data_IF_414473149618
#
_entry.id   IF_414473149618
#
_cell.length_a   1.000
_cell.length_b   1.000
_cell.length_c   1.000
_cell.angle_alpha   90.00
_cell.angle_beta   90.00
_cell.angle_gamma   90.00
#
_symmetry.space_group_name_H-M   'P 1'
#
loop_
_entity.id
_entity.type
_entity.pdbx_description
1 polymer ?
#
# COMPACT_ATOMS: atom_id res chain seq x y z
N UNK A 1 -21.71 5.25 -20.01
CA UNK A 1 -20.05 5.33 -20.85
C UNK A 1 -19.12 5.67 -19.71
N UNK A 2 -18.03 4.41 -20.33
CA UNK A 2 -16.93 4.78 -19.27
C UNK A 2 -16.23 5.64 -19.86
N UNK A 3 -16.23 6.84 -19.71
CA UNK A 3 -14.88 7.72 -19.98
C UNK A 3 -13.48 7.01 -19.21
N UNK A 4 -12.62 6.08 -20.08
CA UNK A 4 -11.33 5.93 -19.67
C UNK A 4 -10.77 7.52 -18.98
N UNK A 5 -11.24 7.23 -17.71
CA UNK A 5 -10.21 8.45 -16.96
C UNK A 5 -8.76 7.95 -16.85
N UNK A 6 -7.99 7.86 -17.94
CA UNK A 6 -6.59 7.54 -17.82
C UNK A 6 -5.69 8.84 -17.11
N UNK A 7 -6.05 8.89 -16.14
CA UNK A 7 -4.87 9.30 -15.19
C UNK A 7 -3.71 8.92 -15.03
N UNK A 8 -2.77 8.98 -15.37
CA UNK A 8 -1.38 8.29 -15.79
C UNK A 8 -0.95 7.40 -14.90
N UNK A 9 -1.26 7.90 -13.51
CA UNK A 9 -1.02 6.82 -11.92
C UNK A 9 -2.46 5.58 -11.72
N UNK A 10 -3.41 6.12 -12.30
CA UNK A 10 -4.46 5.29 -11.78
C UNK A 10 -5.66 4.52 -13.07
N UNK A 11 -5.39 3.45 -13.07
CA UNK A 11 -6.22 2.29 -13.67
C UNK A 11 -7.76 2.08 -12.73
N UNK A 12 -8.33 2.64 -13.77
CA UNK A 12 -10.47 2.46 -13.49
C UNK A 12 -10.52 0.64 -13.05
N UNK A 13 -11.27 0.41 -12.12
CA UNK A 13 -11.63 -1.05 -11.88
C UNK A 13 -9.93 -1.87 -11.45
N UNK A 14 -9.39 -1.15 -11.15
CA UNK A 14 -7.97 -1.75 -10.37
C UNK A 14 -7.90 -2.80 -9.50
N UNK A 15 -8.85 -2.14 -8.38
CA UNK A 15 -9.61 -2.86 -7.04
C UNK A 15 -10.79 -3.29 -7.41
N UNK A 16 -10.56 -4.88 -7.01
CA UNK A 16 -11.47 -5.50 -8.11
C UNK A 16 -12.37 -5.81 -6.81
N UNK A 17 -13.68 -5.90 -7.09
CA UNK A 17 -14.69 -6.80 -5.69
C UNK A 17 -14.69 -8.18 -5.92
N UNK A 18 -14.69 -9.35 -5.23
CA UNK A 18 -14.61 -10.82 -5.28
C UNK A 18 -16.22 -11.28 -5.89
N UNK A 19 -16.43 -11.74 -6.88
CA UNK A 19 -17.58 -12.18 -7.66
C UNK A 19 -18.61 -12.58 -6.32
N UNK A 20 -19.80 -12.80 -6.59
CA UNK A 20 -20.83 -12.96 -5.60
C UNK A 20 -20.91 -14.60 -5.60
N UNK A 21 -20.55 -14.93 -6.65
CA UNK A 21 -20.33 -16.83 -6.38
C UNK A 21 -19.66 -16.62 -5.71
N UNK A 22 -18.26 -16.48 -5.48
CA UNK A 22 -17.10 -16.69 -5.10
C UNK A 22 -17.38 -16.83 -3.83
N UNK A 23 -18.07 -15.43 -3.21
CA UNK A 23 -18.08 -15.15 -2.31
C UNK A 23 -19.39 -16.09 -1.27
N UNK A 24 -20.46 -16.62 -2.00
CA UNK A 24 -21.63 -17.32 -1.41
C UNK A 24 -20.53 -18.72 -1.13
N UNK A 25 -19.89 -19.29 -1.43
CA UNK A 25 -19.33 -20.52 -1.40
C UNK A 25 -18.41 -20.43 -0.22
N UNK A 26 -17.72 -19.06 -0.45
CA UNK A 26 -16.99 -18.80 1.66
C UNK A 26 -16.92 -17.87 1.89
N UNK A 27 -17.93 -17.03 2.03
CA UNK A 27 -17.69 -15.05 3.06
C UNK A 27 -16.35 -15.20 3.88
N UNK A 28 -16.33 -15.86 4.78
CA UNK A 28 -14.97 -15.47 5.54
C UNK A 28 -13.88 -15.66 4.93
N UNK A 29 -13.62 -15.99 3.75
CA UNK A 29 -12.21 -16.06 2.92
C UNK A 29 -12.06 -14.83 2.66
N UNK A 30 -12.92 -13.64 2.34
CA UNK A 30 -12.58 -12.51 1.50
C UNK A 30 -13.17 -11.48 2.58
N UNK A 31 -13.05 -11.58 3.77
CA UNK A 31 -13.56 -11.19 4.59
C UNK A 31 -12.00 -10.82 5.50
N UNK A 32 -11.25 -9.34 5.74
CA UNK A 32 -10.28 -9.07 6.51
C UNK A 32 -10.86 -9.47 8.03
N UNK A 33 -9.36 -9.60 8.46
CA UNK A 33 -9.63 -10.49 10.54
C UNK A 33 -9.35 -9.48 11.31
N UNK A 34 -8.24 -8.70 11.18
CA UNK A 34 -7.76 -7.72 12.12
C UNK A 34 -7.92 -6.79 11.42
N UNK A 35 -7.95 -5.94 9.88
CA UNK A 35 -8.04 -4.70 10.02
C UNK A 35 -8.73 -4.31 8.62
N UNK A 36 -9.39 -3.61 8.60
CA UNK A 36 -9.74 -3.18 7.07
C UNK A 36 -9.54 -1.65 6.85
N UNK A 37 -8.96 -1.96 5.45
CA UNK A 37 -7.98 -0.57 4.77
C UNK A 37 -9.00 -0.36 3.76
N UNK A 38 -9.84 1.18 3.70
CA UNK A 38 -9.90 1.57 2.32
C UNK A 38 -11.88 1.18 3.16
N UNK A 39 -12.96 1.45 1.92
CA UNK A 39 -14.28 1.53 1.84
C UNK A 39 -14.95 0.53 2.30
N UNK A 40 -14.51 -0.67 2.09
CA UNK A 40 -15.29 -1.84 1.52
C UNK A 40 -15.68 -2.81 2.97
N UNK A 41 -14.78 -3.10 3.40
CA UNK A 41 -15.43 -3.68 4.56
C UNK A 41 -14.71 -3.15 6.19
N UNK A 42 -15.59 -1.60 6.35
CA UNK A 42 -15.42 -0.43 6.95
C UNK A 42 -16.68 -1.17 8.23
N UNK A 43 -16.45 -1.58 9.25
CA UNK A 43 -17.68 -1.45 10.39
C UNK A 43 -17.65 -2.91 10.20
N UNK A 44 -17.42 -3.74 9.15
CA UNK A 44 -17.89 -5.50 8.82
C UNK A 44 -17.90 -5.59 9.94
N UNK A 45 -16.78 -5.70 11.24
CA UNK A 45 -16.84 -6.70 12.04
C UNK A 45 -16.61 -5.79 13.62
N UNK A 46 -17.17 -6.12 14.89
CA UNK A 46 -16.39 -5.25 15.59
C UNK A 46 -15.16 -5.07 15.83
N UNK A 47 -14.25 -6.22 15.85
CA UNK A 47 -12.89 -6.55 16.05
C UNK A 47 -12.47 -5.37 14.63
N UNK A 48 -12.73 -5.56 13.85
CA UNK A 48 -12.26 -3.91 12.55
C UNK A 48 -13.03 -2.57 13.25
N UNK A 49 -14.08 -2.86 14.44
CA UNK A 49 -14.10 -1.22 14.58
C UNK A 49 -13.32 -0.82 15.77
N UNK A 50 -12.42 -1.46 16.10
CA UNK A 50 -11.90 -1.57 17.07
C UNK A 50 -10.40 -1.10 16.75
N UNK A 51 -9.95 -1.38 15.44
CA UNK A 51 -8.64 -1.16 15.23
C UNK A 51 -8.80 0.24 14.58
N UNK A 52 -10.16 0.92 14.38
CA UNK A 52 -10.33 2.05 13.91
C UNK A 52 -9.09 3.58 15.02
N UNK A 53 -9.59 3.36 15.94
CA UNK A 53 -8.63 3.78 17.00
C UNK A 53 -6.88 4.13 17.13
N UNK A 54 -6.21 3.08 16.52
CA UNK A 54 -4.73 2.48 16.45
C UNK A 54 -4.38 3.37 15.13
N UNK A 55 -5.51 3.17 14.03
CA UNK A 55 -5.50 3.86 12.67
C UNK A 55 -5.21 5.19 12.61
N UNK A 56 -6.33 6.01 13.83
CA UNK A 56 -6.29 7.14 14.23
C UNK A 56 -4.28 7.44 14.29
N UNK A 57 -4.23 6.73 15.61
CA UNK A 57 -2.89 6.83 16.89
C UNK A 57 -1.67 6.93 15.43
N UNK A 58 -1.69 5.88 14.56
CA UNK A 58 -0.88 5.78 13.11
C UNK A 58 -0.55 6.90 12.08
N UNK A 59 -1.96 7.41 11.74
CA UNK A 59 -1.82 8.46 11.15
C UNK A 59 -1.22 9.84 11.48
N UNK A 60 -1.50 10.16 13.29
CA UNK A 60 -0.51 10.94 13.89
C UNK A 60 1.12 11.06 13.78
N UNK A 61 1.25 9.81 14.17
CA UNK A 61 2.64 9.15 13.93
C UNK A 61 3.41 9.33 12.74
N UNK A 62 2.69 9.52 11.34
CA UNK A 62 3.21 9.49 10.06
C UNK A 62 3.45 11.04 10.18
N UNK A 63 2.26 11.85 9.81
CA UNK A 63 1.69 13.29 10.09
C UNK A 63 3.15 14.11 10.67
N UNK A 64 3.57 13.80 12.34
CA UNK A 64 4.26 14.29 13.21
C UNK A 64 5.58 13.91 12.56
N UNK A 65 5.85 12.98 12.08
CA UNK A 65 6.93 12.71 11.44
C UNK A 65 8.18 13.80 10.87
N UNK A 66 9.33 14.22 11.04
CA UNK A 66 10.02 15.11 11.13
C UNK A 66 10.31 14.53 9.67
N UNK A 67 11.12 15.36 8.43
CA UNK A 67 11.34 15.73 7.44
C UNK A 67 12.96 15.29 7.63
N UNK A 68 14.07 15.50 6.38
CA UNK A 68 15.20 15.52 5.94
C UNK A 68 16.09 16.90 6.25
N UNK A 69 14.84 17.85 6.54
CA UNK A 69 15.62 19.36 6.52
C UNK A 69 14.71 19.55 7.29
N UNK A 70 15.58 20.63 8.32
CA UNK A 70 14.16 21.83 9.00
C UNK A 70 12.96 22.29 8.39
N UNK A 71 13.18 22.76 7.13
CA UNK A 71 12.19 23.63 6.39
C UNK A 71 11.05 22.33 6.06
N UNK A 72 11.12 21.24 6.01
CA UNK A 72 10.52 20.02 6.00
C UNK A 72 9.16 19.74 6.85
N UNK A 73 10.07 20.50 7.95
CA UNK A 73 9.31 20.00 9.52
C UNK A 73 7.99 20.41 9.66
N UNK A 74 7.19 20.76 8.84
CA UNK A 74 5.76 21.33 9.11
C UNK A 74 4.61 20.79 10.12
N UNK A 75 3.78 21.21 10.79
CA UNK A 75 2.96 21.56 11.76
C UNK A 75 2.21 20.16 10.88
N UNK A 76 1.63 19.24 11.57
CA UNK A 76 0.86 18.11 11.60
C UNK A 76 -0.76 18.34 10.73
N UNK A 77 -0.95 19.44 11.41
CA UNK A 77 -2.53 20.49 11.44
C UNK A 77 -2.29 20.88 9.86
N UNK A 78 -1.16 21.59 9.32
CA UNK A 78 -1.13 22.28 8.29
C UNK A 78 -1.07 21.16 7.39
N UNK A 79 -0.20 19.81 7.46
CA UNK A 79 -0.14 18.74 6.71
C UNK A 79 -1.76 18.06 6.33
N UNK A 80 -2.15 17.98 7.17
CA UNK A 80 -3.77 16.96 7.53
C UNK A 80 -4.36 18.06 6.38
N UNK A 81 -4.46 19.42 6.56
CA UNK A 81 -5.38 20.26 5.65
C UNK A 81 -5.42 20.12 4.29
N UNK A 82 -3.97 19.86 4.11
CA UNK A 82 -3.40 19.71 2.76
C UNK A 82 -3.61 18.59 2.10
N UNK A 83 -3.23 17.40 3.19
CA UNK A 83 -4.19 16.03 2.85
C UNK A 83 -5.29 16.09 2.36
N UNK A 84 -6.24 16.53 3.08
CA UNK A 84 -7.75 16.97 2.42
C UNK A 84 -8.05 17.57 1.14
N UNK A 85 -7.44 18.56 1.13
CA UNK A 85 -7.62 19.45 0.00
C UNK A 85 -7.14 18.58 -1.37
N UNK A 86 -5.72 17.98 -1.18
CA UNK A 86 -5.42 16.75 -2.32
C UNK A 86 -6.33 15.70 -2.44
N UNK A 87 -6.56 15.21 -1.59
CA UNK A 87 -7.53 13.74 -1.76
C UNK A 87 -8.81 13.67 -1.98
N UNK A 88 -9.36 15.10 -1.56
CA UNK A 88 -10.49 15.58 -1.90
C UNK A 88 -10.61 15.80 -3.51
N UNK A 89 -9.75 16.60 -4.30
CA UNK A 89 -9.78 16.48 -5.34
C UNK A 89 -9.57 15.09 -6.48
N UNK A 90 -9.08 13.79 -5.86
CA UNK A 90 -8.86 12.88 -6.21
C UNK A 90 -10.26 11.75 -6.48
N UNK A 91 -11.44 12.85 -5.26
CA UNK A 91 -12.72 11.88 -5.60
C UNK A 91 -13.23 10.75 -6.29
N UNK A 92 -13.42 11.10 -8.00
CA UNK A 92 -13.95 10.91 -8.91
C UNK A 92 -12.68 9.20 -9.67
N UNK A 93 -11.81 9.51 -8.85
CA UNK A 93 -10.31 8.67 -9.37
C UNK A 93 -10.29 7.38 -8.39
N UNK A 94 -10.33 7.53 -6.99
CA UNK A 94 -10.65 6.84 -6.38
C UNK A 94 -11.36 6.48 -6.21
N UNK A 95 -13.24 6.67 -7.07
CA UNK A 95 -14.38 5.89 -7.29
C UNK A 95 -14.12 5.28 -8.03
N UNK A 96 -13.36 5.37 -9.02
CA UNK A 96 -12.97 4.42 -10.64
C UNK A 96 -11.98 3.46 -9.77
N UNK A 97 -11.36 3.75 -9.20
CA UNK A 97 -10.04 2.91 -8.65
C UNK A 97 -11.33 1.63 -8.18
N UNK A 98 -12.51 1.52 -7.39
CA UNK A 98 -13.21 0.20 -7.46
C UNK A 98 -14.38 0.17 -8.17
N UNK A 99 -14.40 0.39 -9.39
CA UNK A 99 -15.29 0.03 -10.16
C UNK A 99 -16.20 1.29 -10.84
N UNK A 100 -16.32 2.47 -9.88
CA UNK A 100 -17.26 3.57 -10.36
C UNK A 100 -18.48 3.41 -9.88
N UNK A 101 -20.01 4.02 -10.51
CA UNK A 101 -21.06 3.60 -10.81
C UNK A 101 -21.82 2.15 -11.04
N UNK A 102 -20.39 1.12 -10.82
CA UNK A 102 -20.93 -0.33 -10.51
C UNK A 102 -21.35 -0.92 -8.97
N UNK A 103 -20.33 0.16 -8.21
CA UNK A 103 -19.90 0.03 -6.81
C UNK A 103 -21.30 0.61 -6.06
N UNK A 104 -22.46 0.55 -5.28
CA UNK A 104 -23.26 1.66 -5.23
C UNK A 104 -22.94 2.33 -3.84
N UNK A 105 -21.83 1.32 -2.59
CA UNK A 105 -21.51 1.74 -2.08
C UNK A 105 -20.78 3.40 -2.07
N UNK A 106 -20.32 3.52 -2.90
CA UNK A 106 -19.09 5.07 -3.55
C UNK A 106 -19.86 5.87 -4.02
N UNK A 107 -20.56 5.55 -4.53
CA UNK A 107 -21.79 6.60 -5.01
C UNK A 107 -22.25 7.12 -4.41
N UNK A 108 -23.37 6.25 -3.53
CA UNK A 108 -23.73 6.91 -2.71
C UNK A 108 -23.30 7.48 -1.10
N UNK A 109 -21.83 7.09 -0.69
CA UNK A 109 -21.20 7.73 0.16
C UNK A 109 -20.41 9.74 0.06
N UNK A 110 -20.37 10.45 1.03
CA UNK A 110 -19.83 11.61 1.05
C UNK A 110 -18.77 11.42 0.52
N UNK A 111 -18.35 12.56 -0.15
CA UNK A 111 -17.08 12.44 -0.89
C UNK A 111 -15.90 13.00 -0.23
N UNK A 112 -16.36 13.74 1.49
CA UNK A 112 -15.63 13.81 2.31
C UNK A 112 -15.23 13.04 3.43
N UNK A 113 -16.19 11.62 3.41
CA UNK A 113 -16.26 10.61 4.26
C UNK A 113 -15.37 9.65 3.67
N UNK A 114 -15.15 9.91 2.29
CA UNK A 114 -14.50 9.27 1.25
C UNK A 114 -13.08 9.33 1.74
N UNK A 115 -12.63 10.72 1.52
CA UNK A 115 -11.48 11.46 1.68
C UNK A 115 -11.24 11.14 3.17
N UNK A 116 -11.65 11.32 4.22
CA UNK A 116 -11.45 10.78 5.33
C UNK A 116 -10.67 9.38 5.57
N UNK A 117 -11.68 8.70 5.23
CA UNK A 117 -11.30 7.39 5.02
C UNK A 117 -9.90 6.98 4.14
N UNK A 118 -9.30 7.80 3.00
CA UNK A 118 -8.42 7.63 2.27
C UNK A 118 -7.15 7.80 3.22
N UNK A 119 -7.38 9.12 4.09
CA UNK A 119 -6.29 9.94 4.70
C UNK A 119 -6.13 9.09 6.18
N UNK A 120 -7.21 8.51 6.73
CA UNK A 120 -6.35 8.11 7.94
C UNK A 120 -5.83 6.21 7.46
N UNK A 121 -6.43 5.63 6.82
CA UNK A 121 -6.18 4.43 6.78
C UNK A 121 -5.20 4.47 5.71
N UNK A 122 -4.83 5.34 4.37
CA UNK A 122 -3.67 5.37 4.03
C UNK A 122 -2.55 5.91 4.73
N UNK A 123 -2.36 7.07 5.67
CA UNK A 123 -1.54 7.44 6.19
C UNK A 123 -1.09 6.17 7.82
N UNK A 124 -2.26 5.49 8.20
CA UNK A 124 -1.92 4.34 8.65
C UNK A 124 -0.71 3.16 8.20
N UNK A 125 -1.56 3.01 6.92
CA UNK A 125 -0.59 2.56 6.13
C UNK A 125 1.11 2.47 5.25
N UNK A 126 1.39 3.76 5.50
CA UNK A 126 2.17 4.27 4.91
C UNK A 126 2.89 4.21 6.44
N UNK A 127 2.56 4.45 7.93
CA UNK A 127 3.32 4.47 9.14
C UNK A 127 3.79 3.07 9.48
N UNK A 128 2.64 2.00 9.25
CA UNK A 128 2.78 0.73 9.51
C UNK A 128 3.30 0.16 8.47
N UNK A 129 4.08 0.37 7.87
CA UNK A 129 4.76 -0.15 6.45
C UNK A 129 6.41 -0.19 6.71
N UNK A 130 6.35 1.54 6.88
CA UNK A 130 7.90 1.95 7.42
C UNK A 130 8.34 1.50 8.76
N UNK A 131 7.58 1.18 9.66
CA UNK A 131 8.33 0.46 11.22
C UNK A 131 8.47 -1.01 10.71
N UNK A 132 7.34 -1.88 9.86
CA UNK A 132 7.67 -3.21 9.72
C UNK A 132 9.12 -3.11 8.90
N UNK A 133 9.26 -1.89 7.51
CA UNK A 133 10.56 -2.02 6.71
C UNK A 133 12.02 -1.59 8.08
N UNK A 134 11.85 -0.61 9.35
CA UNK A 134 12.60 -0.64 10.32
C UNK A 134 12.68 -1.91 10.89
N UNK A 135 11.95 -2.45 11.06
CA UNK A 135 11.93 -3.61 12.71
C UNK A 135 12.94 -4.87 11.95
N UNK A 136 12.63 -4.97 10.11
CA UNK A 136 13.37 -5.89 9.33
C UNK A 136 15.08 -5.50 9.27
N UNK A 137 15.45 -4.18 9.30
CA UNK A 137 16.43 -3.86 9.03
C UNK A 137 17.14 -3.95 10.49
N UNK A 138 16.62 -3.42 11.62
CA UNK A 138 17.08 -3.24 13.18
C UNK A 138 17.10 -4.71 14.20
N UNK A 139 16.23 -5.35 13.73
CA UNK A 139 16.06 -6.96 14.49
C UNK A 139 16.14 -6.80 16.16
N UNK A 140 15.58 -5.22 16.48
CA UNK A 140 15.61 -5.00 18.03
C UNK A 140 13.89 -5.15 18.44
N UNK A 141 13.86 -6.75 19.30
CA UNK A 141 12.74 -6.65 19.27
C UNK A 141 11.94 -5.96 20.54
N UNK A 142 12.36 -5.24 20.95
CA UNK A 142 12.34 -4.64 21.97
C UNK A 142 11.64 -3.32 21.52
N UNK A 143 11.66 -2.79 20.49
CA UNK A 143 11.34 -1.14 20.34
C UNK A 143 9.86 -1.42 19.71
N UNK A 144 8.88 -2.70 19.93
CA UNK A 144 7.82 -2.10 19.57
C UNK A 144 6.40 -2.94 20.92
N UNK A 145 7.78 -2.71 21.77
CA UNK A 145 6.44 -4.03 22.63
C UNK A 145 5.67 -3.63 23.72
N UNK A 146 4.75 -1.72 22.87
CA UNK A 146 3.87 -1.72 23.48
C UNK A 146 3.15 -1.16 22.13
N UNK A 147 3.21 -1.34 21.07
CA UNK A 147 2.52 -0.98 19.98
C UNK A 147 1.44 -1.97 19.84
N UNK A 148 0.56 -1.03 19.01
CA UNK A 148 -1.12 -2.26 18.75
C UNK A 148 -1.39 -3.16 18.19
N UNK A 149 0.04 -3.13 17.01
CA UNK A 149 -0.09 -4.11 15.95
C UNK A 149 1.54 -5.00 15.96
N UNK A 150 2.65 -4.66 15.96
CA UNK A 150 3.77 -4.81 16.40
C UNK A 150 4.56 -5.33 17.31
N UNK A 151 3.54 -5.31 18.35
CA UNK A 151 3.67 -6.06 19.27
C UNK A 151 3.97 -7.75 19.66
N UNK A 152 3.69 -8.08 18.45
CA UNK A 152 3.52 -9.91 18.62
C UNK A 152 4.22 -9.90 16.58
N UNK A 153 4.90 -10.90 16.38
CA UNK A 153 5.00 -11.13 14.98
C UNK A 153 3.51 -11.83 14.04
N UNK A 154 3.10 -12.93 14.99
CA UNK A 154 1.93 -13.28 14.57
C UNK A 154 1.00 -12.30 14.48
N UNK A 155 0.58 -11.04 15.09
CA UNK A 155 -0.49 -10.21 14.81
C UNK A 155 -0.03 -9.22 13.94
N UNK A 156 1.54 -8.94 13.66
CA UNK A 156 1.77 -7.97 12.33
C UNK A 156 1.94 -8.95 10.95
N UNK A 157 1.59 -10.20 10.74
CA UNK A 157 1.68 -11.05 10.11
C UNK A 157 0.22 -11.16 9.41
N UNK A 158 -0.52 -11.00 10.85
CA UNK A 158 -2.20 -11.41 10.44
C UNK A 158 -2.77 -10.35 9.93
N UNK A 159 -1.77 -9.05 10.26
CA UNK A 159 -2.29 -7.72 9.93
C UNK A 159 -2.20 -8.02 8.09
N UNK A 160 -0.47 -8.25 7.75
CA UNK A 160 0.20 -7.85 6.25
C UNK A 160 -1.14 -8.94 5.35
N UNK A 161 -1.45 -9.86 6.37
CA UNK A 161 -2.19 -10.61 5.39
C UNK A 161 -3.76 -10.21 4.58
N UNK A 162 -4.21 -9.17 5.85
CA UNK A 162 -5.09 -8.64 5.65
C UNK A 162 -4.82 -7.21 4.24
N UNK A 163 -3.60 -6.24 4.45
CA UNK A 163 -3.03 -5.49 3.60
C UNK A 163 -3.15 -6.33 2.20
N UNK A 164 -2.94 -7.25 2.18
CA UNK A 164 -2.94 -7.93 0.75
C UNK A 164 -4.03 -8.84 0.23
N UNK A 165 -5.16 -8.37 0.82
CA UNK A 165 -6.59 -9.04 0.71
C UNK A 165 -7.06 -8.08 -0.53
N UNK A 166 -7.43 -8.70 -2.01
CA UNK A 166 -8.59 -8.14 -2.93
C UNK A 166 -9.09 -6.81 -2.50
N UNK A 167 -9.91 -6.90 -1.71
CA UNK A 167 -11.23 -6.28 -1.70
C UNK A 167 -10.51 -5.25 -0.15
N UNK A 168 -9.27 -5.20 0.18
CA UNK A 168 -8.92 -4.33 1.29
C UNK A 168 -7.39 -3.26 0.80
N UNK A 169 -8.17 -2.68 -0.18
CA UNK A 169 -6.86 -1.92 -0.69
C UNK A 169 -7.21 -0.17 -0.77
N UNK A 170 -6.14 -0.19 -1.00
CA UNK A 170 -6.30 1.52 -1.24
C UNK A 170 -5.10 1.99 -2.39
N UNK A 171 -6.21 2.79 -3.56
CA UNK A 171 -4.71 3.09 -4.59
C UNK A 171 -3.84 3.57 -4.39
N UNK A 172 -2.87 3.38 -4.87
CA UNK A 172 -1.62 3.60 -5.09
C UNK A 172 -0.92 5.22 -4.85
N UNK A 173 -1.99 5.90 -5.73
CA UNK A 173 -1.61 6.82 -6.11
C UNK A 173 -2.02 8.06 -4.66
N UNK A 174 -3.36 8.03 -3.82
CA UNK A 174 -3.29 8.69 -2.79
C UNK A 174 -2.14 8.48 -1.72
N UNK A 175 -1.80 6.79 -1.86
CA UNK A 175 -0.47 6.69 -0.71
C UNK A 175 0.81 7.56 -1.63
N UNK A 176 1.31 7.71 -2.29
CA UNK A 176 1.76 8.89 -3.15
C UNK A 176 2.03 9.99 -2.48
N UNK A 177 0.88 10.75 -2.66
CA UNK A 177 -0.19 12.10 -2.17
C UNK A 177 0.32 12.57 -0.85
N UNK A 178 -0.69 11.35 0.10
CA UNK A 178 -0.37 11.52 1.43
C UNK A 178 1.22 11.31 1.90
N UNK A 179 2.31 10.72 1.35
CA UNK A 179 3.80 10.42 1.56
C UNK A 179 4.33 11.49 1.03
N UNK A 180 3.87 11.93 0.39
CA UNK A 180 4.48 13.61 -0.42
C UNK A 180 4.51 14.61 0.77
N UNK A 181 3.49 14.40 1.50
CA UNK A 181 3.32 15.60 2.24
C UNK A 181 4.06 15.75 3.65
N UNK A 182 4.37 14.43 3.86
CA UNK A 182 5.67 14.02 5.09
C UNK A 182 6.88 14.41 4.27
N UNK A 183 7.34 13.56 3.30
CA UNK A 183 8.27 13.95 3.00
C UNK A 183 8.63 14.09 1.20
N UNK A 184 8.24 15.77 1.36
CA UNK A 184 8.32 16.38 -0.02
C UNK A 184 9.27 16.06 -1.09
N UNK A 185 9.08 15.80 -2.39
CA UNK A 185 9.45 16.16 -3.31
C UNK A 185 9.55 16.49 -4.63
N UNK A 186 10.17 16.91 -5.39
CA UNK A 186 10.28 17.62 -6.40
C UNK A 186 10.20 17.51 -8.06
N UNK A 187 10.40 15.77 -7.95
CA UNK A 187 10.41 15.41 -9.07
C UNK A 187 8.54 15.00 -9.19
N UNK A 188 7.90 14.64 -10.55
CA UNK A 188 6.87 14.17 -11.03
C UNK A 188 6.43 12.75 -10.10
N UNK A 189 5.34 13.02 -9.78
CA UNK A 189 4.47 12.05 -9.19
C UNK A 189 4.60 10.38 -9.73
N UNK A 190 4.76 11.00 -11.00
CA UNK A 190 4.98 9.49 -11.78
C UNK A 190 6.24 8.47 -11.59
N UNK A 191 7.31 9.32 -11.18
CA UNK A 191 8.47 8.92 -11.39
C UNK A 191 9.10 8.54 -10.04
N UNK A 192 8.02 9.16 -9.00
CA UNK A 192 8.25 9.06 -7.25
C UNK A 192 8.13 7.23 -6.77
N UNK A 193 9.69 6.24 -6.45
CA UNK A 193 9.10 5.14 -6.27
C UNK A 193 9.42 4.77 -5.01
N UNK A 194 9.27 6.00 -3.85
CA UNK A 194 9.66 5.97 -2.99
C UNK A 194 8.73 5.03 -2.00
N UNK A 195 7.62 5.32 -2.23
CA UNK A 195 6.24 4.24 -1.18
C UNK A 195 6.70 3.21 -1.70
N UNK A 196 6.75 2.57 -2.93
CA UNK A 196 6.79 1.34 -3.85
C UNK A 196 8.30 0.59 -2.75
N UNK A 197 9.19 0.96 -2.61
CA UNK A 197 10.39 0.62 -2.20
C UNK A 197 9.71 0.39 -0.63
N UNK A 198 9.21 1.42 0.00
CA UNK A 198 8.75 0.96 1.80
C UNK A 198 7.67 -0.26 1.23
N UNK A 199 6.61 -0.38 0.65
CA UNK A 199 5.89 -1.41 0.67
C UNK A 199 6.91 -2.42 0.08
N UNK A 200 8.01 -2.75 -0.82
CA UNK A 200 8.95 -3.74 -1.21
C UNK A 200 9.35 -4.17 0.21
N UNK A 201 10.23 -3.28 1.15
CA UNK A 201 10.62 -3.58 2.28
C UNK A 201 10.27 -4.58 3.32
N UNK A 202 8.99 -3.74 3.52
CA UNK A 202 8.19 -4.45 4.40
C UNK A 202 7.61 -5.96 4.06
N UNK A 203 7.37 -6.45 2.58
CA UNK A 203 7.10 -7.39 2.46
C UNK A 203 8.25 -8.68 2.07
N UNK A 204 9.68 -7.77 2.28
CA UNK A 204 10.73 -8.75 1.65
C UNK A 204 11.20 -8.63 0.06
N UNK A 205 10.91 -7.76 -0.11
CA UNK A 205 11.02 -7.67 -2.14
C UNK A 205 12.37 -6.73 -1.98
N UNK A 206 13.34 -7.25 -2.73
CA UNK A 206 14.40 -6.36 -3.31
C UNK A 206 13.62 -5.04 -3.63
N UNK A 207 14.48 -4.06 -3.23
CA UNK A 207 14.52 -2.29 -4.28
C UNK A 207 14.60 -2.55 -5.07
N UNK A 208 13.25 -2.13 -6.04
CA UNK A 208 13.66 -1.52 -7.55
C UNK A 208 13.13 0.20 -7.80
N UNK A 209 13.79 0.38 -8.13
CA UNK A 209 13.57 2.39 -8.33
C UNK A 209 12.37 2.16 -10.01
N UNK A 210 11.84 1.14 -9.39
CA UNK A 210 10.14 1.62 -10.09
C UNK A 210 8.82 2.11 -9.50
N UNK A 211 8.30 2.90 -10.22
CA UNK A 211 7.01 4.07 -9.48
C UNK A 211 5.91 3.44 -8.68
N UNK A 212 5.57 2.37 -8.89
CA UNK A 212 4.76 1.42 -8.29
C UNK A 212 4.02 0.62 -8.91
N UNK A 213 2.36 0.15 -8.85
CA UNK A 213 1.36 -0.21 -9.59
C UNK A 213 -0.05 0.52 -8.54
N UNK A 214 -1.16 -0.32 -9.27
CA UNK A 214 -2.27 0.25 -9.01
C UNK A 214 -2.79 0.41 -7.72
N UNK A 215 -2.76 -0.58 -6.79
CA UNK A 215 -2.41 -0.69 -5.28
C UNK A 215 -1.43 -1.42 -4.84
N UNK A 216 -1.50 -2.08 -3.62
CA UNK A 216 -0.22 -2.68 -2.90
C UNK A 216 -0.46 -3.87 -3.47
N UNK A 217 -1.24 -4.57 -3.11
CA UNK A 217 -1.30 -6.45 -3.90
C UNK A 217 -0.73 -6.26 -5.71
N UNK A 218 -1.09 -5.10 -6.38
CA UNK A 218 -0.78 -5.49 -7.74
C UNK A 218 0.60 -5.24 -7.71
N UNK A 219 1.53 -4.00 -6.86
CA UNK A 219 2.90 -3.74 -6.43
C UNK A 219 3.10 -5.53 -6.26
N UNK A 220 3.05 -5.79 -5.49
CA UNK A 220 3.33 -7.53 -4.59
C UNK A 220 3.38 -8.10 -6.05
N UNK A 221 2.39 -8.25 -6.66
CA UNK A 221 2.33 -9.10 -8.36
C UNK A 221 3.39 -8.92 -9.05
N UNK A 222 3.79 -8.14 -9.46
CA UNK A 222 5.17 -7.12 -9.91
C UNK A 222 6.22 -7.19 -9.39
N UNK A 223 6.59 -7.62 -8.04
CA UNK A 223 7.51 -8.07 -7.57
C UNK A 223 8.18 -9.13 -7.66
N UNK A 224 6.84 -10.05 -7.72
CA UNK A 224 6.81 -11.75 -7.69
C UNK A 224 7.21 -11.76 -8.81
N UNK A 225 6.84 -11.60 -10.16
CA UNK A 225 7.23 -11.73 -11.35
C UNK A 225 8.73 -11.40 -11.81
N UNK A 226 9.26 -10.14 -11.48
CA UNK A 226 10.30 -9.73 -11.59
C UNK A 226 11.39 -10.70 -10.57
N UNK A 227 11.41 -10.65 -9.67
CA UNK A 227 12.01 -11.69 -8.76
C UNK A 227 12.15 -13.06 -9.63
N UNK A 228 11.04 -13.85 -9.82
CA UNK A 228 10.90 -14.95 -10.99
C UNK A 228 11.97 -15.14 -12.33
N UNK A 229 12.14 -13.71 -13.10
CA UNK A 229 12.58 -13.21 -13.56
C UNK A 229 14.46 -13.27 -13.62
N UNK A 230 14.67 -13.07 -12.72
CA UNK A 230 15.78 -12.16 -12.12
C UNK A 230 16.52 -13.76 -11.41
N UNK A 231 15.75 -14.69 -10.91
CA UNK A 231 15.82 -15.84 -10.71
C UNK A 231 16.47 -16.73 -12.02
N UNK A 232 15.58 -16.78 -12.74
CA UNK A 232 15.91 -17.71 -14.00
C UNK A 232 17.25 -16.82 -14.73
N UNK A 233 17.11 -16.03 -14.93
CA UNK A 233 17.90 -14.97 -15.55
C UNK A 233 19.59 -15.23 -14.80
N UNK A 234 19.86 -15.52 -13.34
CA UNK A 234 20.59 -15.64 -12.76
C UNK A 234 20.76 -17.46 -13.33
N UNK A 235 20.01 -18.31 -12.98
CA UNK A 235 20.26 -19.61 -13.26
C UNK A 235 21.10 -19.71 -15.07
N UNK A 236 20.33 -19.34 -15.97
CA UNK A 236 21.04 -19.25 -17.67
C UNK A 236 22.09 -18.84 -17.53
N UNK A 237 22.64 -17.47 -16.71
CA UNK A 237 23.82 -16.88 -17.24
C UNK A 237 24.75 -17.81 -16.19
N UNK A 238 24.82 -18.56 -14.97
CA UNK A 238 25.14 -19.30 -14.58
C UNK A 238 25.67 -20.79 -15.32
N UNK A 239 24.53 -21.30 -16.25
CA UNK A 239 24.98 -22.35 -16.96
C UNK A 239 25.72 -21.68 -18.29
N UNK A 240 25.50 -20.45 -18.81
CA UNK A 240 26.21 -19.97 -19.62
C UNK A 240 27.75 -19.65 -19.47
N UNK A 241 28.23 -19.81 -18.48
CA UNK A 241 29.56 -19.47 -17.75
C UNK A 241 30.10 -20.69 -17.58
N UNK A 242 29.35 -21.58 -17.14
CA UNK A 242 29.66 -23.09 -17.40
C UNK A 242 29.56 -23.83 -18.51
N UNK A 243 28.67 -23.06 -18.99
CA UNK A 243 29.29 -24.00 -20.67
C UNK A 243 30.52 -23.15 -21.29
N UNK A 244 30.71 -21.60 -21.32
CA UNK A 244 32.36 -21.08 -22.05
C UNK A 244 33.30 -21.74 -20.99
N UNK A 245 33.03 -21.91 -20.00
CA UNK A 245 34.43 -22.67 -18.87
C UNK A 245 34.48 -24.18 -19.93
N UNK A 246 33.70 -24.98 -20.06
CA UNK A 246 33.87 -25.82 -20.68
C UNK A 246 34.60 -26.57 -21.97
N UNK A 247 34.07 -24.94 -23.10
CA UNK A 247 34.23 -24.65 -24.07
C UNK A 247 35.92 -24.35 -24.45
N UNK A 248 36.14 -23.15 -23.11
CA UNK A 248 37.66 -23.07 -23.07
C UNK A 248 38.73 -24.21 -22.97
N UNK A 249 38.06 -25.14 -21.91
CA UNK A 249 38.94 -26.40 -21.14
C UNK A 249 38.99 -27.34 -22.35
N UNK A 250 38.12 -27.39 -23.50
CA UNK A 250 38.36 -28.14 -24.51
C UNK A 250 38.77 -27.64 -25.79
N UNK A 251 39.68 -26.48 -25.85
CA UNK A 251 40.38 -26.15 -26.91
C UNK A 251 40.08 -24.40 -27.28
#
# INVERSE_FOLDING_TARGET
>A
MLGSLNHGEVQACSISNVPDELREVNEDAYKPKQISIGPLHRGATRHLQLMEEPKWHYMRELLDRQGTTPEQNRRSEVRLRECGYDILKLDKIICASYGGSNNNILEETDPHEITKIMIVDGCFLLELLIRIGDYMDNQNPNSYNNDAILNTEEKMLSVLNDVAMLENQIPFLVLKKLYRKVFPDGSEIKDDYRVANIVRKAFGYPLVNSSGGAHILHLMHLSTVEQSQQHEGKKAKLELLRCATKLRASG
#
